data_IF_530635720760
#
_entry.id   IF_530635720760
#
_cell.length_a   1.000
_cell.length_b   1.000
_cell.length_c   1.000
_cell.angle_alpha   90.00
_cell.angle_beta   90.00
_cell.angle_gamma   90.00
#
_symmetry.space_group_name_H-M   'P 1'
#
loop_
_entity.id
_entity.type
_entity.pdbx_description
1 polymer ?
#
# COMPACT_ATOMS: atom_id res chain seq x y z
N UNK A 1 4.83 14.25 7.21
CA UNK A 1 5.94 13.31 7.68
C UNK A 1 5.75 12.98 9.20
N UNK A 2 4.74 12.22 9.75
CA UNK A 2 4.62 11.57 11.41
C UNK A 2 6.08 11.13 11.61
N UNK A 3 6.97 9.67 10.92
CA UNK A 3 8.07 9.53 11.31
C UNK A 3 9.27 9.52 10.89
N UNK A 4 9.23 10.86 9.66
CA UNK A 4 10.29 11.05 9.49
C UNK A 4 11.95 11.67 10.26
N UNK A 5 11.33 11.94 11.14
CA UNK A 5 12.56 12.36 12.01
C UNK A 5 13.05 11.00 13.44
N UNK A 6 12.04 10.36 13.42
CA UNK A 6 11.79 9.23 14.57
C UNK A 6 13.41 8.42 14.59
N UNK A 7 13.76 8.26 13.24
CA UNK A 7 14.99 7.31 13.16
C UNK A 7 15.88 7.99 12.33
N UNK A 8 16.01 9.09 12.58
CA UNK A 8 17.27 9.85 11.88
C UNK A 8 17.55 9.54 10.62
N UNK A 9 18.99 9.01 10.40
CA UNK A 9 19.35 8.91 9.02
C UNK A 9 19.32 7.31 8.38
N UNK A 10 18.35 6.65 9.35
CA UNK A 10 18.21 5.08 9.41
C UNK A 10 17.06 5.16 8.86
N UNK A 11 16.62 5.86 8.18
CA UNK A 11 15.24 5.83 7.54
C UNK A 11 15.20 6.75 6.45
N UNK A 12 14.41 6.40 4.83
CA UNK A 12 14.35 6.84 3.60
C UNK A 12 12.56 7.18 3.72
N UNK A 13 12.32 8.05 3.60
CA UNK A 13 11.12 8.46 3.72
C UNK A 13 10.36 8.48 2.20
N UNK A 14 9.38 7.88 1.39
CA UNK A 14 8.73 7.77 0.33
C UNK A 14 7.61 8.34 0.71
N UNK A 15 7.37 9.55 -0.17
CA UNK A 15 5.88 10.38 -0.12
C UNK A 15 5.15 10.45 -1.73
N UNK A 16 4.09 10.78 -1.40
CA UNK A 16 3.56 11.01 -3.39
C UNK A 16 4.84 11.59 -4.37
N UNK A 17 4.93 12.15 -3.99
CA UNK A 17 6.32 13.13 -4.92
C UNK A 17 7.88 12.53 -5.02
N UNK A 18 7.82 11.47 -4.04
CA UNK A 18 9.48 10.78 -4.26
C UNK A 18 9.14 9.41 -4.85
N UNK A 19 8.02 8.53 -4.41
CA UNK A 19 7.61 7.27 -4.29
C UNK A 19 7.89 7.78 -6.35
N UNK A 20 7.90 6.29 -6.41
CA UNK A 20 7.46 5.93 -8.04
C UNK A 20 7.16 4.94 -8.15
N UNK A 21 6.04 4.54 -7.91
CA UNK A 21 5.62 2.89 -8.35
C UNK A 21 5.20 2.97 -10.11
N UNK A 22 5.55 2.16 -10.43
CA UNK A 22 5.32 1.90 -11.77
C UNK A 22 4.12 1.33 -12.17
N UNK A 23 2.66 1.72 -12.50
CA UNK A 23 1.65 1.02 -12.97
C UNK A 23 1.83 -0.31 -13.63
N UNK A 24 2.77 -0.55 -14.34
CA UNK A 24 2.90 -2.13 -15.16
C UNK A 24 3.75 -2.75 -14.29
N UNK A 25 3.58 -2.76 -12.18
CA UNK A 25 4.18 -3.94 -11.56
C UNK A 25 2.52 -4.13 -10.81
N UNK A 26 1.61 -3.32 -11.07
CA UNK A 26 0.04 -3.80 -10.45
C UNK A 26 -0.40 -4.67 -11.27
N UNK A 27 -0.59 -6.24 -10.08
CA UNK A 27 -1.66 -6.76 -11.00
C UNK A 27 -2.75 -6.51 -11.36
N UNK A 28 -3.75 -6.92 -12.03
CA UNK A 28 -5.00 -6.53 -13.07
C UNK A 28 -5.94 -6.23 -11.96
N UNK A 29 -6.19 -6.96 -10.69
CA UNK A 29 -7.20 -6.56 -9.42
C UNK A 29 -6.75 -5.15 -9.06
N UNK A 30 -4.87 -4.96 -8.42
CA UNK A 30 -4.89 -3.87 -8.16
C UNK A 30 -5.12 -2.61 -9.39
N UNK A 31 -4.82 -2.75 -10.39
CA UNK A 31 -5.10 -1.60 -11.65
C UNK A 31 -6.40 -1.45 -11.86
N UNK A 32 -7.29 -2.39 -11.86
CA UNK A 32 -8.89 -2.03 -12.19
C UNK A 32 -10.00 -1.93 -10.60
N UNK A 33 -9.20 -1.85 -9.84
CA UNK A 33 -9.45 -0.98 -8.43
C UNK A 33 -9.22 0.78 -8.56
N UNK A 34 -7.74 0.97 -8.94
CA UNK A 34 -7.39 2.25 -9.11
C UNK A 34 -8.19 2.98 -10.34
N UNK A 35 -8.89 2.17 -11.36
CA UNK A 35 -9.66 2.69 -12.56
C UNK A 35 -11.19 2.84 -11.98
N UNK A 36 -11.58 1.77 -11.47
CA UNK A 36 -13.40 1.64 -10.76
C UNK A 36 -13.36 1.48 -9.60
N UNK A 37 -12.73 2.41 -8.30
CA UNK A 37 -13.47 1.72 -7.22
C UNK A 37 -14.70 1.65 -6.82
N UNK A 38 -15.01 0.91 -6.15
CA UNK A 38 -16.09 0.19 -5.72
C UNK A 38 -16.91 -0.56 -6.85
N UNK A 39 -16.51 -0.94 -7.95
CA UNK A 39 -17.20 -1.36 -9.00
C UNK A 39 -18.48 -1.51 -9.07
N UNK A 40 -19.35 -0.90 -9.39
CA UNK A 40 -20.60 -0.72 -9.91
C UNK A 40 -20.68 -0.44 -11.06
N UNK A 41 -21.09 -1.47 -12.61
CA UNK A 41 -21.18 -1.21 -13.76
C UNK A 41 -20.15 -0.65 -15.06
N UNK A 42 -18.70 -1.50 -14.57
CA UNK A 42 -17.67 -1.14 -15.50
C UNK A 42 -17.15 -3.17 -16.09
N UNK A 43 -18.06 -3.66 -15.59
CA UNK A 43 -17.13 -5.23 -16.27
C UNK A 43 -16.87 -5.36 -18.16
N UNK A 44 -17.66 -4.59 -18.56
CA UNK A 44 -17.17 -5.03 -20.03
C UNK A 44 -15.67 -4.33 -20.46
N UNK A 45 -15.82 -2.45 -19.59
CA UNK A 45 -14.38 -2.45 -19.47
C UNK A 45 -13.42 -2.75 -19.22
N UNK A 46 -13.91 -3.67 -17.84
CA UNK A 46 -12.63 -4.64 -17.18
C UNK A 46 -12.07 -5.52 -17.97
N UNK A 47 -13.40 -6.32 -18.98
CA UNK A 47 -13.12 -6.91 -19.80
C UNK A 47 -12.17 -6.76 -21.04
N UNK A 48 -12.53 -5.78 -21.75
CA UNK A 48 -11.70 -4.94 -22.64
C UNK A 48 -10.10 -4.74 -21.97
N UNK A 49 -9.60 -4.21 -20.68
CA UNK A 49 -8.61 -3.72 -20.39
C UNK A 49 -7.69 -5.22 -20.36
N UNK A 50 -8.28 -6.29 -19.71
CA UNK A 50 -8.01 -8.10 -19.82
C UNK A 50 -7.07 -8.10 -21.36
N UNK A 51 -7.92 -7.85 -22.32
CA UNK A 51 -7.98 -8.52 -23.50
C UNK A 51 -6.56 -7.56 -23.67
N UNK A 52 -6.88 -6.23 -23.78
CA UNK A 52 -5.55 -5.23 -24.51
C UNK A 52 -4.30 -4.53 -23.25
N UNK A 53 -4.69 -5.40 -21.92
CA UNK A 53 -2.91 -4.85 -21.62
C UNK A 53 -1.91 -6.52 -22.31
N UNK A 54 -2.08 -7.58 -22.17
CA UNK A 54 -1.35 -8.47 -22.38
C UNK A 54 -0.69 -7.94 -24.12
N UNK A 55 -1.70 -7.43 -24.86
CA UNK A 55 -1.49 -6.75 -26.22
C UNK A 55 -0.23 -5.87 -26.04
N UNK A 56 -0.43 -4.97 -25.23
CA UNK A 56 -0.17 -3.52 -24.98
C UNK A 56 1.64 -3.76 -24.89
N UNK A 57 1.76 -4.87 -23.46
CA UNK A 57 3.08 -5.38 -23.11
C UNK A 57 3.93 -6.35 -24.63
N UNK A 58 3.34 -6.77 -25.08
CA UNK A 58 3.83 -7.74 -26.27
C UNK A 58 4.23 -6.23 -27.28
N UNK A 59 3.59 -5.63 -27.27
CA UNK A 59 3.93 -4.20 -28.29
C UNK A 59 5.05 -3.20 -27.80
N UNK A 60 5.32 -2.91 -25.99
CA UNK A 60 6.15 -2.66 -26.16
C UNK A 60 7.52 -3.40 -26.03
N UNK A 61 7.60 -4.83 -25.85
CA UNK A 61 8.71 -5.56 -26.17
C UNK A 61 8.87 -5.34 -27.02
N UNK A 62 8.41 -6.09 -27.99
CA UNK A 62 8.70 -6.05 -29.76
C UNK A 62 9.45 -4.45 -29.83
N UNK A 63 9.14 -3.15 -29.37
CA UNK A 63 10.10 -2.11 -29.73
C UNK A 63 11.33 -1.64 -28.85
N UNK A 64 11.38 -2.59 -27.63
CA UNK A 64 12.25 -2.40 -26.52
C UNK A 64 13.51 -2.66 -27.47
N UNK A 65 14.84 -2.21 -27.19
CA UNK A 65 15.93 -2.27 -27.56
C UNK A 65 16.88 -3.52 -26.54
N UNK A 66 17.50 -4.50 -27.16
CA UNK A 66 18.06 -5.77 -26.97
C UNK A 66 17.88 -6.17 -25.70
N UNK A 67 17.71 -5.76 -24.46
CA UNK A 67 17.04 -6.31 -23.31
C UNK A 67 16.60 -7.25 -22.62
N UNK A 68 15.30 -6.93 -22.83
CA UNK A 68 14.04 -7.64 -22.62
C UNK A 68 14.02 -8.41 -23.74
N UNK A 69 14.23 -8.31 -25.22
CA UNK A 69 14.31 -9.34 -26.37
C UNK A 69 14.43 -10.98 -25.47
N UNK A 70 16.05 -11.09 -24.62
CA UNK A 70 16.66 -12.01 -24.06
C UNK A 70 15.54 -12.56 -23.42
N UNK A 71 15.03 -11.98 -22.55
CA UNK A 71 14.07 -12.39 -21.46
C UNK A 71 12.63 -13.12 -22.29
N UNK A 72 12.44 -12.40 -23.13
CA UNK A 72 10.88 -13.25 -24.30
C UNK A 72 11.28 -14.23 -24.90
N UNK A 73 12.72 -14.17 -25.47
CA UNK A 73 13.10 -15.54 -26.46
C UNK A 73 13.73 -16.47 -25.90
N UNK A 74 13.73 -16.31 -24.65
CA UNK A 74 14.17 -17.46 -23.65
C UNK A 74 12.85 -17.90 -23.34
N UNK A 75 12.09 -17.87 -23.25
CA UNK A 75 11.02 -18.66 -22.90
C UNK A 75 10.06 -19.15 -24.18
N UNK A 76 10.94 -18.69 -25.37
CA UNK A 76 10.57 -19.34 -26.73
C UNK A 76 10.80 -20.85 -27.01
N UNK A 77 11.22 -21.61 -25.80
CA UNK A 77 10.95 -22.91 -26.54
C UNK A 77 9.92 -23.52 -25.95
N UNK A 78 9.64 -23.27 -24.88
CA UNK A 78 8.31 -23.91 -24.12
C UNK A 78 7.66 -23.56 -23.22
N UNK A 79 6.66 -22.45 -23.16
CA UNK A 79 5.60 -22.13 -22.12
C UNK A 79 6.31 -20.83 -21.62
N UNK A 80 5.39 -19.41 -22.15
CA UNK A 80 5.18 -18.47 -20.79
C UNK A 80 4.22 -17.67 -21.76
N UNK A 81 3.24 -17.26 -22.39
CA UNK A 81 2.65 -16.15 -23.04
C UNK A 81 2.75 -14.98 -21.95
N UNK A 82 2.97 -13.61 -22.51
CA UNK A 82 2.87 -12.60 -21.42
C UNK A 82 1.20 -12.24 -21.00
N UNK A 83 1.12 -12.20 -19.80
CA UNK A 83 -0.48 -11.98 -19.35
C UNK A 83 -0.94 -11.19 -18.86
N UNK A 84 -1.97 -10.26 -18.51
CA UNK A 84 -2.33 -9.46 -18.10
C UNK A 84 -1.20 -8.91 -16.60
N UNK A 85 -1.06 -10.05 -15.60
CA UNK A 85 -0.12 -10.32 -14.56
C UNK A 85 1.44 -9.98 -14.41
N UNK A 86 1.91 -10.24 -15.40
CA UNK A 86 3.24 -10.32 -15.87
C UNK A 86 4.06 -8.99 -15.97
N UNK A 87 5.03 -8.69 -15.19
CA UNK A 87 5.31 -7.52 -14.31
C UNK A 87 6.23 -6.90 -15.91
N UNK A 88 5.90 -6.78 -16.69
CA UNK A 88 6.51 -5.93 -17.66
C UNK A 88 6.33 -4.85 -18.11
N UNK A 89 7.04 -3.70 -18.50
CA UNK A 89 7.05 -2.47 -18.81
C UNK A 89 5.80 -2.22 -19.93
N UNK A 90 4.75 -1.25 -19.93
CA UNK A 90 4.15 -0.82 -21.14
C UNK A 90 3.37 0.46 -20.77
N UNK A 91 3.53 0.92 -22.18
CA UNK A 91 2.64 2.71 -21.95
C UNK A 91 1.28 2.62 -22.05
N UNK A 92 0.63 3.96 -21.19
CA UNK A 92 -0.68 4.24 -21.45
C UNK A 92 -1.26 4.51 -22.76
N UNK A 93 -0.05 5.22 -23.35
CA UNK A 93 -0.63 5.42 -24.73
C UNK A 93 -0.44 4.00 -25.80
N UNK A 94 0.39 3.08 -25.33
CA UNK A 94 -0.05 1.88 -26.21
C UNK A 94 -1.05 1.91 -26.08
N UNK A 95 -1.60 1.36 -25.10
CA UNK A 95 -2.99 0.68 -24.66
C UNK A 95 -4.46 1.90 -25.29
N UNK A 96 -4.18 3.26 -25.22
CA UNK A 96 -4.72 4.26 -25.84
C UNK A 96 -5.01 3.70 -27.71
N UNK A 97 -4.10 3.47 -28.10
CA UNK A 97 -3.48 3.27 -29.51
C UNK A 97 -4.27 1.77 -29.70
N UNK A 98 -4.13 1.14 -28.80
CA UNK A 98 -5.14 -0.81 -29.36
C UNK A 98 -6.68 0.21 -29.39
N UNK A 99 -6.89 0.84 -28.23
CA UNK A 99 -8.09 0.95 -27.98
C UNK A 99 -9.16 2.07 -29.30
N UNK A 100 -7.85 2.65 -29.86
CA UNK A 100 -8.41 3.57 -30.97
C UNK A 100 -8.41 2.65 -32.19
N UNK A 101 -7.72 2.02 -32.38
CA UNK A 101 -7.37 0.88 -33.06
C UNK A 101 -8.96 0.31 -33.79
N UNK A 102 -8.89 -0.86 -32.29
CA UNK A 102 -10.31 -1.52 -32.26
C UNK A 102 -11.42 -0.71 -32.12
N UNK A 103 -11.69 0.55 -31.85
CA UNK A 103 -12.79 1.18 -32.17
C UNK A 103 -12.88 2.19 -33.45
N UNK A 104 -12.23 1.91 -34.60
CA UNK A 104 -11.73 2.04 -35.71
C UNK A 104 -12.23 0.65 -36.91
N UNK A 105 -11.77 -0.24 -35.47
CA UNK A 105 -12.22 -1.59 -36.72
C UNK A 105 -13.35 -2.49 -36.17
N UNK A 106 -14.16 -1.37 -35.81
CA UNK A 106 -15.59 -2.13 -35.25
C UNK A 106 -17.13 -1.53 -35.75
N UNK A 107 -17.54 -2.27 -36.50
CA UNK A 107 -18.61 -2.67 -37.19
C UNK A 107 -19.59 -2.09 -36.29
N UNK A 108 -20.62 -1.45 -37.46
CA UNK A 108 -21.98 -0.55 -35.90
C UNK A 108 -22.86 -1.71 -35.44
N UNK A 109 -22.29 -2.93 -35.12
CA UNK A 109 -23.07 -4.18 -34.05
C UNK A 109 -22.37 -4.41 -33.09
N UNK A 110 -21.05 -3.93 -32.44
CA UNK A 110 -20.52 -3.83 -31.64
C UNK A 110 -20.79 -2.37 -30.58
N UNK A 111 -20.71 -2.22 -29.34
CA UNK A 111 -20.79 -1.25 -28.89
C UNK A 111 -19.60 -0.48 -28.13
N UNK A 112 -19.53 0.97 -28.72
CA UNK A 112 -18.49 1.59 -28.78
C UNK A 112 -18.77 2.46 -27.46
N UNK A 113 -19.04 2.31 -26.73
CA UNK A 113 -19.66 2.99 -25.55
C UNK A 113 -18.77 2.52 -24.24
N UNK A 114 -18.06 1.10 -24.81
CA UNK A 114 -17.20 0.91 -23.10
C UNK A 114 -16.01 1.60 -23.60
N UNK A 115 -15.38 1.05 -24.58
CA UNK A 115 -14.25 1.64 -25.10
C UNK A 115 -14.00 2.72 -25.27
N UNK A 116 -15.11 3.78 -24.89
CA UNK A 116 -15.11 5.00 -25.02
C UNK A 116 -15.02 6.01 -23.65
N UNK A 117 -15.94 5.05 -23.03
CA UNK A 117 -15.41 5.20 -21.60
C UNK A 117 -14.08 5.12 -21.12
N UNK A 118 -13.76 3.79 -21.19
CA UNK A 118 -12.24 3.23 -20.59
C UNK A 118 -11.17 4.05 -21.22
N UNK A 119 -11.63 4.35 -22.44
CA UNK A 119 -10.08 5.47 -22.89
C UNK A 119 -10.09 6.77 -22.36
N UNK A 120 -11.57 7.50 -21.72
CA UNK A 120 -12.14 8.34 -21.15
C UNK A 120 -11.29 8.70 -19.32
N UNK A 121 -11.46 7.25 -19.23
CA UNK A 121 -10.61 6.94 -17.60
C UNK A 121 -9.58 6.72 -17.76
N UNK A 122 -8.87 6.00 -18.76
CA UNK A 122 -7.38 6.01 -18.42
C UNK A 122 -6.96 7.37 -18.83
N UNK A 123 -7.31 8.32 -19.95
CA UNK A 123 -6.46 9.74 -20.16
C UNK A 123 -6.76 10.25 -18.56
N UNK A 124 -7.85 10.34 -18.14
CA UNK A 124 -8.20 11.09 -16.54
C UNK A 124 -7.31 10.88 -15.67
N UNK A 125 -6.88 9.47 -15.53
CA UNK A 125 -6.01 8.89 -14.20
C UNK A 125 -4.94 9.30 -14.71
N UNK A 126 -4.03 9.35 -16.34
CA UNK A 126 -2.82 9.48 -16.46
C UNK A 126 -2.81 10.91 -16.05
N UNK A 127 -3.77 11.93 -16.14
CA UNK A 127 -3.46 13.84 -16.03
C UNK A 127 -3.72 13.94 -14.57
N UNK A 128 -3.83 13.15 -13.50
CA UNK A 128 -4.55 12.97 -12.16
C UNK A 128 -3.29 13.18 -11.07
N UNK A 129 -2.44 14.29 -10.77
CA UNK A 129 -1.53 14.77 -10.14
C UNK A 129 -1.39 14.02 -9.03
N UNK A 130 -2.78 13.45 -8.43
CA UNK A 130 -2.80 12.31 -6.98
C UNK A 130 -1.89 11.10 -7.38
N UNK A 131 -2.13 10.60 -8.89
CA UNK A 131 -1.82 9.47 -9.34
C UNK A 131 -0.78 9.61 -10.58
N UNK A 132 0.18 10.62 -9.77
CA UNK A 132 1.89 11.10 -10.45
C UNK A 132 2.49 10.15 -10.55
N UNK A 133 3.05 9.58 -9.22
CA UNK A 133 3.93 8.74 -8.62
C UNK A 133 3.90 6.90 -9.90
N UNK A 134 2.41 6.87 -10.21
CA UNK A 134 2.16 5.68 -10.36
C UNK A 134 1.82 5.78 -12.18
N UNK A 135 1.54 7.07 -12.89
CA UNK A 135 1.32 7.24 -14.14
C UNK A 135 1.84 8.48 -14.53
N UNK A 136 3.24 9.42 -13.98
CA UNK A 136 2.96 10.30 -14.26
C UNK A 136 4.71 10.16 -15.42
N UNK A 137 5.34 9.15 -15.25
CA UNK A 137 6.14 9.07 -16.13
C UNK A 137 6.35 8.63 -17.73
N UNK A 138 6.94 9.97 -18.13
CA UNK A 138 6.89 10.28 -19.39
C UNK A 138 7.55 8.79 -20.22
N UNK A 139 8.70 8.90 -19.69
CA UNK A 139 9.12 7.35 -20.07
C UNK A 139 9.02 6.30 -19.59
N UNK A 140 8.77 4.68 -20.15
CA UNK A 140 8.86 3.71 -19.62
C UNK A 140 9.56 3.13 -19.85
N UNK A 141 11.05 2.87 -18.84
CA UNK A 141 11.88 1.87 -18.29
C UNK A 141 11.27 1.00 -17.34
N UNK A 142 11.90 -0.25 -17.97
CA UNK A 142 12.26 -1.44 -16.66
C UNK A 142 12.76 -0.74 -15.37
N UNK A 143 12.57 0.06 -14.41
CA UNK A 143 12.97 0.25 -13.00
C UNK A 143 12.39 -0.53 -12.27
N UNK A 144 12.25 -1.95 -12.21
CA UNK A 144 11.78 -2.69 -10.99
C UNK A 144 13.02 -2.73 -10.15
N UNK A 145 13.88 -3.35 -10.81
CA UNK A 145 15.54 -3.44 -9.86
C UNK A 145 16.01 -2.45 -9.00
N UNK A 146 15.58 -0.96 -9.38
CA UNK A 146 15.95 -0.26 -8.73
C UNK A 146 14.96 0.55 -7.70
N UNK A 147 13.69 0.05 -7.96
CA UNK A 147 12.91 0.59 -7.33
C UNK A 147 13.07 -0.60 -6.27
N UNK A 148 12.74 -2.12 -6.36
CA UNK A 148 12.82 -2.82 -5.36
C UNK A 148 13.95 -2.47 -4.45
N UNK A 149 14.95 -2.61 -5.02
CA UNK A 149 16.50 -1.62 -4.45
C UNK A 149 16.53 -0.82 -3.59
N UNK A 150 15.84 0.30 -3.44
CA UNK A 150 14.94 1.46 -2.94
C UNK A 150 14.35 1.11 -1.87
N UNK A 151 13.15 0.47 -2.47
CA UNK A 151 12.14 -0.06 -1.55
C UNK A 151 12.90 -0.90 -0.21
N UNK A 152 13.45 -1.79 -0.62
CA UNK A 152 14.21 -3.17 0.40
C UNK A 152 15.24 -2.63 1.23
N UNK A 153 15.70 -1.32 0.43
CA UNK A 153 16.90 -0.92 1.00
C UNK A 153 17.97 -2.03 1.08
N UNK A 154 17.90 -2.58 -0.02
CA UNK A 154 19.36 -3.51 -0.84
C UNK A 154 20.45 -3.07 -1.98
N UNK A 155 21.91 -2.05 -1.40
CA UNK A 155 21.89 -2.19 -0.62
C UNK A 155 21.72 -1.35 0.77
N UNK A 156 21.54 -1.50 2.06
CA UNK A 156 21.32 -1.09 3.30
C UNK A 156 21.68 0.53 3.34
N UNK A 157 23.25 0.68 3.32
CA UNK A 157 23.74 2.04 3.12
C UNK A 157 23.73 2.50 4.01
N UNK A 158 23.65 2.51 5.46
CA UNK A 158 23.69 2.64 6.83
C UNK A 158 21.95 3.35 7.07
N UNK A 159 21.01 3.25 6.10
CA UNK A 159 19.02 3.65 6.57
C UNK A 159 18.70 2.61 6.27
N UNK A 160 18.41 1.42 6.63
CA UNK A 160 17.59 -0.09 6.65
C UNK A 160 16.05 0.50 6.39
N UNK A 161 15.61 1.14 6.68
CA UNK A 161 14.05 1.34 6.96
C UNK A 161 13.64 2.35 5.95
N UNK A 162 12.68 1.95 5.32
CA UNK A 162 11.53 2.62 4.65
C UNK A 162 10.58 3.14 4.60
N UNK A 163 10.13 4.27 4.87
CA UNK A 163 8.72 4.82 5.19
C UNK A 163 7.84 5.42 4.61
N UNK A 164 7.07 4.46 3.88
CA UNK A 164 6.04 5.05 3.03
C UNK A 164 4.93 5.93 3.78
N UNK A 165 5.01 7.20 3.19
CA UNK A 165 4.23 8.54 3.56
C UNK A 165 2.52 7.72 2.67
N UNK A 166 1.97 7.46 3.57
CA UNK A 166 0.05 7.44 2.71
C UNK A 166 -0.68 8.67 3.07
N UNK A 167 -0.18 9.80 4.08
CA UNK A 167 -0.98 10.93 4.29
C UNK A 167 -1.01 11.63 3.01
N UNK A 168 -2.99 12.00 3.20
CA UNK A 168 -2.89 12.84 1.39
C UNK A 168 -2.87 12.12 0.26
N UNK A 169 -3.21 10.97 0.22
CA UNK A 169 -3.73 10.33 -0.67
C UNK A 169 -5.02 9.90 -0.43
N UNK A 170 -5.59 9.78 -1.35
CA UNK A 170 -7.45 8.93 -1.69
C UNK A 170 -7.16 7.50 -0.81
N UNK A 171 -8.28 7.27 0.20
CA UNK A 171 -8.30 5.90 0.28
C UNK A 171 -7.84 4.63 -0.53
N UNK A 172 -8.37 4.68 -1.82
CA UNK A 172 -8.46 3.86 -2.80
C UNK A 172 -7.31 3.58 -3.21
N UNK A 173 -6.45 4.90 -3.03
CA UNK A 173 -4.84 4.93 -3.65
C UNK A 173 -3.86 3.84 -2.66
N UNK A 174 -3.96 4.84 -1.00
CA UNK A 174 -3.35 4.09 -0.39
C UNK A 174 -3.85 2.87 -0.10
N UNK A 175 -4.63 2.07 0.06
CA UNK A 175 -5.16 0.57 -0.37
C UNK A 175 -4.34 -0.29 -1.20
N UNK A 176 -4.22 0.45 -2.74
CA UNK A 176 -3.16 -0.24 -3.44
C UNK A 176 -2.08 -0.28 -3.67
N UNK A 177 -1.18 1.29 -3.02
CA UNK A 177 -0.16 1.20 -2.55
C UNK A 177 0.35 0.10 -1.50
N UNK A 178 -0.60 -0.65 -0.27
CA UNK A 178 -0.33 -1.33 0.97
C UNK A 178 -0.66 -2.72 0.37
N UNK A 179 -1.29 -2.64 -0.89
CA UNK A 179 -1.20 -4.06 -1.34
C UNK A 179 -0.33 -4.53 -2.25
N UNK A 180 0.31 -3.58 -3.05
CA UNK A 180 1.18 -3.49 -4.22
C UNK A 180 2.67 -3.93 -3.17
N UNK A 181 2.60 -3.21 -2.24
CA UNK A 181 3.82 -3.46 -0.98
C UNK A 181 3.90 -4.55 -0.41
N UNK A 182 2.75 -4.83 0.32
CA UNK A 182 2.42 -6.48 0.64
C UNK A 182 2.71 -7.60 0.05
N UNK A 183 2.36 -7.62 -1.16
CA UNK A 183 2.58 -8.45 -2.55
C UNK A 183 4.19 -8.79 -2.67
N UNK A 184 4.30 -7.66 -3.44
CA UNK A 184 5.53 -7.28 -3.78
C UNK A 184 6.83 -8.32 -2.26
N UNK A 185 6.53 -7.64 -1.66
CA UNK A 185 7.67 -8.21 -0.20
C UNK A 185 7.49 -9.92 0.00
N UNK A 186 5.85 -10.29 -0.31
CA UNK A 186 6.32 -11.60 -0.29
C UNK A 186 6.74 -11.76 -1.13
N UNK A 187 6.89 -11.76 -2.31
CA UNK A 187 7.46 -12.45 -3.73
C UNK A 187 8.67 -12.19 -3.83
N UNK A 188 8.88 -11.14 -3.32
CA UNK A 188 10.95 -11.01 -3.18
C UNK A 188 11.23 -12.25 -2.19
N UNK A 189 10.80 -12.59 -1.35
CA UNK A 189 11.19 -13.29 -0.17
C UNK A 189 10.90 -14.79 -0.92
N UNK A 190 9.73 -14.97 -1.34
CA UNK A 190 9.50 -16.27 -2.05
C UNK A 190 10.48 -16.65 -3.31
N UNK A 191 10.92 -15.61 -4.08
CA UNK A 191 11.95 -15.93 -5.17
C UNK A 191 13.31 -15.36 -4.65
N UNK A 192 14.07 -14.99 -3.79
CA UNK A 192 14.83 -14.93 -2.70
C UNK A 192 15.23 -16.21 -2.27
N UNK A 193 14.72 -16.77 -2.17
CA UNK A 193 14.64 -18.33 -1.12
C UNK A 193 14.52 -17.81 0.56
N UNK A 194 14.45 -16.55 1.23
CA UNK A 194 14.60 -16.06 2.30
C UNK A 194 15.73 -15.28 2.22
N UNK A 195 16.37 -15.42 1.47
CA UNK A 195 17.62 -14.44 1.94
C UNK A 195 18.24 -13.57 2.28
N UNK A 196 16.84 -12.51 1.91
CA UNK A 196 16.63 -11.27 2.54
C UNK A 196 15.38 -11.33 3.78
N UNK A 197 15.50 -11.37 4.69
CA UNK A 197 14.49 -10.95 5.43
C UNK A 197 13.98 -9.72 5.48
N UNK A 198 12.68 -9.43 5.46
CA UNK A 198 11.79 -8.44 5.65
C UNK A 198 10.85 -8.34 6.71
N UNK A 199 10.48 -7.21 7.21
CA UNK A 199 9.68 -6.49 8.50
C UNK A 199 8.34 -5.76 7.41
N UNK A 200 7.72 -6.30 7.67
CA UNK A 200 6.50 -5.47 7.19
C UNK A 200 5.53 -4.39 7.97
N UNK A 201 5.81 -3.18 8.37
CA UNK A 201 5.03 -2.82 9.54
C UNK A 201 3.78 -2.31 8.89
N UNK A 202 2.34 -2.22 9.24
CA UNK A 202 1.31 -1.44 8.44
C UNK A 202 0.42 -0.82 9.82
N UNK A 203 0.47 0.57 9.69
CA UNK A 203 -0.30 1.14 10.88
C UNK A 203 -1.85 1.29 10.69
N UNK A 204 -2.46 1.52 11.66
CA UNK A 204 -4.03 1.30 11.25
C UNK A 204 -4.31 0.15 10.58
N UNK A 205 -3.52 -0.48 10.89
CA UNK A 205 -4.49 -1.88 9.90
C UNK A 205 -5.56 -2.54 9.41
N UNK A 206 -6.67 -1.98 10.49
CA UNK A 206 -7.93 -2.29 10.20
C UNK A 206 -8.68 -1.67 9.03
N UNK A 207 -7.95 -0.67 8.53
CA UNK A 207 -8.04 0.18 7.39
C UNK A 207 -7.99 -0.79 6.08
N UNK A 208 -6.85 -1.42 6.03
CA UNK A 208 -6.37 -2.20 5.20
C UNK A 208 -6.71 -3.91 5.09
N UNK A 209 -6.94 -4.37 6.15
CA UNK A 209 -7.35 -5.80 6.54
C UNK A 209 -8.58 -5.78 7.94
N UNK A 210 -9.84 -5.14 6.55
CA UNK A 210 -11.06 -5.09 7.83
C UNK A 210 -11.55 -6.16 8.42
N UNK A 211 -12.28 -6.85 9.13
CA UNK A 211 -12.68 -8.03 9.51
C UNK A 211 -14.09 -8.32 8.87
N UNK A 212 -14.78 -7.58 7.69
CA UNK A 212 -15.81 -7.69 6.93
C UNK A 212 -15.15 -7.78 6.16
N UNK A 213 -15.58 -9.02 5.14
CA UNK A 213 -14.87 -9.36 3.78
C UNK A 213 -15.46 -8.58 2.53
N UNK A 214 -16.82 -7.96 2.99
CA UNK A 214 -16.75 -6.99 1.85
C UNK A 214 -16.44 -5.04 2.30
N UNK A 215 -15.81 -5.48 3.30
CA UNK A 215 -15.32 -3.97 3.76
C UNK A 215 -13.56 -3.76 3.20
N UNK A 216 -13.54 -2.79 2.64
CA UNK A 216 -12.21 -2.76 2.29
C UNK A 216 -11.72 -3.02 0.96
N UNK A 217 -10.63 -3.05 0.20
CA UNK A 217 -9.83 -3.68 -1.30
C UNK A 217 -9.56 -5.42 -0.34
N UNK A 218 -10.38 -5.94 -1.53
CA UNK A 218 -9.89 -7.73 -0.93
C UNK A 218 -8.19 -7.87 -1.97
N UNK A 219 -7.83 -7.85 -2.71
CA UNK A 219 -6.21 -8.11 -2.66
C UNK A 219 -5.64 -7.23 -1.30
N UNK A 220 -5.92 -6.44 -0.79
CA UNK A 220 -4.67 -5.44 0.43
C UNK A 220 -5.16 -7.02 0.93
N UNK A 221 -6.01 -7.41 1.47
CA UNK A 221 -6.40 -7.80 3.11
C UNK A 221 -5.80 -9.53 2.14
N UNK A 222 -6.39 -10.00 1.33
CA UNK A 222 -5.58 -11.37 0.78
C UNK A 222 -3.98 -11.54 0.50
N UNK A 223 -3.42 -10.16 0.52
CA UNK A 223 -1.92 -10.14 0.47
C UNK A 223 -1.18 -10.14 2.40
N UNK A 224 -2.16 -9.63 3.15
CA UNK A 224 -1.61 -9.48 4.59
C UNK A 224 -2.19 -10.37 5.10
N UNK A 225 -3.41 -11.16 4.58
CA UNK A 225 -3.23 -12.41 5.19
C UNK A 225 -2.57 -13.36 4.91
N UNK A 226 -2.03 -13.32 3.57
CA UNK A 226 -1.15 -14.43 3.35
C UNK A 226 0.30 -14.43 3.98
N UNK A 227 0.83 -13.09 3.95
CA UNK A 227 1.84 -12.65 4.74
C UNK A 227 1.84 -13.46 6.23
N UNK A 228 0.77 -12.98 6.51
CA UNK A 228 0.12 -13.46 8.36
C UNK A 228 0.39 -14.99 7.87
N UNK A 229 -0.18 -15.92 7.43
CA UNK A 229 -0.11 -17.45 7.02
C UNK A 229 1.37 -17.32 6.81
N UNK A 230 1.83 -17.54 5.84
CA UNK A 230 2.55 -18.05 5.25
C UNK A 230 4.06 -17.29 5.00
N UNK A 231 4.03 -16.01 5.16
CA UNK A 231 5.64 -14.89 5.56
C UNK A 231 6.50 -15.74 6.00
N UNK A 232 6.63 -16.40 7.15
CA UNK A 232 7.43 -17.41 7.89
C UNK A 232 8.48 -18.48 6.61
N UNK A 233 8.04 -19.07 6.18
CA UNK A 233 8.45 -19.57 4.68
C UNK A 233 9.22 -19.23 3.77
N UNK A 234 8.75 -17.83 3.85
CA UNK A 234 9.69 -17.19 2.59
C UNK A 234 10.08 -15.46 3.43
N UNK A 235 10.87 -15.80 4.91
CA UNK A 235 11.64 -14.94 5.43
C UNK A 235 10.79 -13.46 5.32
N UNK A 236 9.49 -13.70 5.39
CA UNK A 236 8.89 -11.96 5.59
C UNK A 236 7.64 -12.08 6.75
N UNK A 237 8.39 -11.11 7.82
CA UNK A 237 7.38 -10.92 8.50
C UNK A 237 6.34 -9.34 8.64
N UNK A 238 5.21 -9.94 9.48
CA UNK A 238 3.91 -8.81 9.51
C UNK A 238 4.14 -8.42 10.71
N UNK A 239 3.86 -6.84 10.75
CA UNK A 239 3.93 -6.29 11.96
C UNK A 239 2.86 -5.53 11.92
N UNK A 240 1.62 -5.67 12.87
CA UNK A 240 0.30 -4.91 12.36
C UNK A 240 0.20 -3.60 14.14
N UNK A 241 -0.18 -2.72 13.55
CA UNK A 241 -0.83 -1.54 14.45
C UNK A 241 -2.00 -1.52 14.29
N UNK A 242 -2.97 -2.02 15.33
CA UNK A 242 -4.54 -1.49 14.96
C UNK A 242 -5.15 -0.38 17.05
N UNK A 243 -6.12 0.10 16.54
CA UNK A 243 -6.58 0.98 18.09
C UNK A 243 -8.16 -0.04 17.68
N UNK A 244 -8.65 -0.38 16.51
CA UNK A 244 -9.68 -1.76 17.08
C UNK A 244 -9.30 -3.47 16.68
N UNK A 245 -9.27 -4.07 17.44
CA UNK A 245 -8.90 -4.88 17.32
C UNK A 245 -10.06 -5.79 16.61
N UNK A 246 -11.14 -5.69 17.20
CA UNK A 246 -12.57 -6.06 16.36
C UNK A 246 -12.50 -6.05 14.84
N UNK A 247 -12.02 -4.90 14.55
CA UNK A 247 -12.31 -4.11 12.93
C UNK A 247 -11.08 -4.47 11.93
N UNK A 248 -10.54 -5.47 13.01
CA UNK A 248 -9.38 -6.14 11.92
C UNK A 248 -9.39 -7.62 11.61
N UNK A 249 -8.94 -8.02 10.51
CA UNK A 249 -9.30 -9.87 9.98
C UNK A 249 -8.91 -10.47 11.42
N UNK A 250 -9.96 -11.23 11.64
CA UNK A 250 -9.70 -12.41 12.49
C UNK A 250 -8.53 -13.46 12.39
N UNK A 251 -8.04 -13.47 10.99
CA UNK A 251 -6.90 -14.62 10.76
C UNK A 251 -5.59 -13.53 10.77
N UNK A 252 -5.67 -12.49 10.15
CA UNK A 252 -4.07 -11.83 10.92
C UNK A 252 -4.08 -11.96 12.36
N UNK A 253 -5.31 -11.33 12.98
CA UNK A 253 -5.18 -11.48 14.85
C UNK A 253 -4.58 -12.69 15.19
N UNK A 254 -5.43 -13.80 14.74
CA UNK A 254 -4.94 -15.23 15.21
C UNK A 254 -3.72 -15.75 14.89
N UNK A 255 -2.91 -15.32 13.61
CA UNK A 255 -1.73 -15.69 13.40
C UNK A 255 -0.94 -14.44 13.36
N UNK A 256 -1.23 -13.80 14.74
CA UNK A 256 0.04 -12.91 15.39
C UNK A 256 0.49 -13.92 16.61
N UNK A 257 1.79 -14.25 16.05
CA UNK A 257 2.82 -15.27 17.29
C UNK A 257 2.94 -14.33 18.74
N UNK A 258 2.73 -12.94 18.28
CA UNK A 258 3.44 -11.84 19.67
C UNK A 258 2.49 -10.93 19.95
N UNK A 259 1.48 -10.56 20.48
CA UNK A 259 1.24 -9.53 20.89
C UNK A 259 1.35 -8.35 22.02
N UNK A 260 1.49 -7.38 21.43
CA UNK A 260 1.77 -6.27 22.84
C UNK A 260 0.20 -5.44 23.09
N UNK A 261 -0.64 -6.01 23.97
CA UNK A 261 -1.77 -5.46 24.20
C UNK A 261 -2.01 -4.07 25.15
N UNK A 262 -2.00 -3.05 24.57
CA UNK A 262 -1.70 -1.75 25.04
C UNK A 262 -3.53 -1.50 25.76
N UNK A 263 -3.38 -0.37 26.72
CA UNK A 263 -4.87 0.14 27.36
C UNK A 263 -5.78 0.35 26.29
N UNK A 264 -7.04 -0.97 26.33
CA UNK A 264 -8.59 -1.21 25.93
C UNK A 264 -9.22 -1.08 26.62
N UNK A 265 -10.45 0.10 26.58
CA UNK A 265 -10.82 0.25 27.23
C UNK A 265 -12.69 -0.45 26.81
N UNK A 266 -12.80 -0.75 25.43
CA UNK A 266 -14.51 -1.43 25.18
C UNK A 266 -13.65 -2.48 25.29
N UNK A 267 -14.84 -3.43 25.41
CA UNK A 267 -15.33 -4.89 25.92
C UNK A 267 -15.10 -5.93 25.12
N UNK A 268 -15.31 -5.12 23.87
CA UNK A 268 -15.48 -6.41 22.31
C UNK A 268 -13.99 -6.44 21.96
N UNK A 269 -13.85 -5.58 22.32
CA UNK A 269 -12.00 -5.27 21.84
C UNK A 269 -11.50 -6.16 22.96
N UNK A 270 -11.79 -6.22 23.94
CA UNK A 270 -11.15 -6.99 24.85
C UNK A 270 -11.27 -8.42 24.67
N UNK A 271 -12.85 -8.93 24.68
CA UNK A 271 -12.98 -9.92 23.79
C UNK A 271 -12.40 -10.58 22.68
N UNK A 272 -12.14 -9.62 21.63
CA UNK A 272 -11.51 -10.36 20.66
C UNK A 272 -10.30 -10.38 21.03
N UNK A 273 -9.38 -9.79 21.31
CA UNK A 273 -8.07 -10.22 21.69
C UNK A 273 -7.57 -10.83 23.03
N UNK A 274 -9.01 -11.82 23.50
CA UNK A 274 -8.54 -12.50 24.40
C UNK A 274 -8.83 -13.52 23.62
N UNK A 275 -9.60 -14.12 22.83
CA UNK A 275 -10.15 -14.85 22.14
C UNK A 275 -8.69 -15.26 21.10
N UNK A 276 -7.86 -14.65 20.88
CA UNK A 276 -6.53 -14.65 19.25
C UNK A 276 -5.44 -15.23 20.68
N UNK A 277 -5.74 -14.93 22.21
CA UNK A 277 -4.40 -15.43 22.76
C UNK A 277 -4.39 -16.23 23.50
N UNK A 278 -3.77 -17.32 23.58
CA UNK A 278 -3.94 -18.47 24.66
C UNK A 278 -4.21 -18.33 25.82
N UNK A 279 -5.35 -19.59 26.45
CA UNK A 279 -6.28 -19.54 27.74
C UNK A 279 -5.01 -18.93 28.78
N UNK A 280 -3.60 -19.37 28.74
CA UNK A 280 -3.09 -19.29 30.01
C UNK A 280 -2.64 -17.35 30.22
N UNK A 281 -2.90 -16.64 29.39
CA UNK A 281 -2.58 -15.51 29.43
C UNK A 281 -3.62 -14.25 29.50
N UNK A 282 -4.99 -15.10 29.12
CA UNK A 282 -6.26 -14.20 29.90
C UNK A 282 -6.82 -13.55 31.20
N UNK A 283 -6.35 -13.98 31.99
CA UNK A 283 -6.15 -13.51 33.53
C UNK A 283 -5.62 -12.12 33.43
N UNK A 284 -4.40 -12.06 32.37
CA UNK A 284 -3.32 -10.76 32.62
C UNK A 284 -3.94 -9.79 31.85
N UNK A 285 -4.51 -10.11 30.85
CA UNK A 285 -5.49 -9.46 29.96
C UNK A 285 -6.82 -8.88 30.81
N UNK A 286 -7.21 -9.20 31.75
CA UNK A 286 -8.27 -8.46 32.40
C UNK A 286 -7.99 -7.29 32.96
N UNK A 287 -6.73 -7.17 33.22
CA UNK A 287 -5.99 -5.56 33.46
C UNK A 287 -5.92 -4.70 32.72
N UNK A 288 -5.86 -4.55 31.04
CA UNK A 288 -6.09 -3.87 29.92
C UNK A 288 -6.77 -2.49 29.94
N UNK A 289 -8.05 -2.28 31.33
CA UNK A 289 -8.33 -1.32 31.10
C UNK A 289 -7.86 -0.50 32.07
N UNK A 290 -6.80 -0.49 33.34
CA UNK A 290 -6.18 -0.02 33.81
C UNK A 290 -4.94 0.36 33.46
N UNK A 291 -4.20 0.01 32.29
CA UNK A 291 -2.84 0.04 32.05
C UNK A 291 -2.71 1.49 31.97
N UNK A 292 -1.33 2.80 32.32
CA UNK A 292 -0.76 3.67 31.99
C UNK A 292 -0.39 3.84 30.48
N UNK A 293 -0.05 5.41 29.84
CA UNK A 293 0.52 5.55 29.36
C UNK A 293 1.94 4.52 28.88
N UNK A 294 2.23 3.96 27.83
CA UNK A 294 3.28 3.08 27.53
C UNK A 294 3.36 2.02 28.12
N UNK A 295 2.41 1.70 28.85
CA UNK A 295 2.14 -0.22 29.37
C UNK A 295 1.57 -1.02 29.05
N UNK A 296 2.43 -2.20 28.63
CA UNK A 296 1.46 -3.18 27.77
C UNK A 296 1.48 -5.06 28.53
N UNK A 297 0.86 -5.51 27.83
CA UNK A 297 0.50 -6.46 28.72
C UNK A 297 1.60 -7.37 27.14
N UNK A 298 2.36 -7.95 27.10
CA UNK A 298 3.27 -9.10 26.17
C UNK A 298 2.94 -10.36 26.04
N UNK A 299 2.50 -11.04 25.38
CA UNK A 299 2.16 -12.32 25.17
C UNK A 299 2.64 -12.65 23.71
N UNK A 300 3.19 -14.44 23.95
CA UNK A 300 3.35 -14.96 22.54
C UNK A 300 4.76 -15.71 22.55
N UNK A 301 5.25 -15.62 21.84
CA UNK A 301 6.62 -16.55 21.03
C UNK A 301 7.62 -15.38 21.40
N UNK A 302 7.48 -14.03 21.64
CA UNK A 302 8.76 -12.93 21.61
C UNK A 302 8.63 -12.56 22.92
N UNK A 303 8.24 -13.20 24.10
CA UNK A 303 8.35 -13.02 25.33
C UNK A 303 8.34 -14.37 25.96
N UNK A 304 9.42 -14.77 27.02
CA UNK A 304 9.45 -16.35 27.78
C UNK A 304 8.02 -16.22 28.45
N UNK A 305 7.33 -15.18 29.13
CA UNK A 305 6.25 -15.47 29.63
C UNK A 305 5.20 -14.36 29.56
N UNK A 306 4.25 -14.80 29.58
CA UNK A 306 3.47 -13.58 29.75
C UNK A 306 3.64 -12.38 30.96
N UNK A 307 3.53 -11.29 30.18
CA UNK A 307 4.33 -10.18 31.32
C UNK A 307 3.44 -8.67 31.00
N UNK A 308 3.76 -7.83 32.13
CA UNK A 308 3.45 -6.42 32.61
C UNK A 308 4.55 -5.62 31.85
N UNK A 309 5.00 -5.11 30.45
CA UNK A 309 5.67 -4.38 30.26
C UNK A 309 5.62 -3.15 30.12
N UNK A 310 6.45 -2.31 30.22
CA UNK A 310 6.46 -0.37 29.61
C UNK A 310 7.55 0.04 28.98
N UNK A 311 7.30 0.31 27.90
CA UNK A 311 8.24 0.74 26.68
C UNK A 311 8.98 2.25 27.27
N UNK A 312 9.77 2.23 26.82
CA UNK A 312 10.98 3.48 27.14
C UNK A 312 10.26 4.51 26.42
N UNK A 313 10.53 5.28 27.38
CA UNK A 313 10.08 7.09 26.55
C UNK A 313 11.22 7.28 25.54
N UNK A 314 10.86 7.71 24.30
CA UNK A 314 11.72 8.05 23.55
C UNK A 314 12.08 9.57 23.44
N UNK A 315 13.14 9.78 23.36
CA UNK A 315 13.63 11.45 23.36
C UNK A 315 12.89 12.41 22.26
N UNK A 316 12.76 13.83 22.45
CA UNK A 316 11.35 14.50 21.75
C UNK A 316 11.61 14.48 19.96
N UNK A 317 12.77 14.07 19.83
CA UNK A 317 13.75 14.41 18.49
C UNK A 317 13.51 12.77 17.78
N UNK A 318 13.12 11.94 18.71
CA UNK A 318 12.55 10.56 17.87
C UNK A 318 11.21 10.13 18.08
N UNK A 319 9.85 10.84 18.77
CA UNK A 319 8.69 10.65 18.97
C UNK A 319 7.86 11.55 17.65
N UNK A 320 7.30 10.66 17.30
CA UNK A 320 6.34 11.04 15.62
C UNK A 320 5.79 12.47 16.47
N UNK A 321 6.26 12.79 14.58
CA UNK A 321 5.26 14.33 14.89
C UNK A 321 3.72 14.15 15.06
N UNK A 322 3.22 14.48 16.00
CA UNK A 322 1.87 14.33 16.37
C UNK A 322 0.67 14.91 15.07
N UNK A 323 0.69 14.37 14.68
CA UNK A 323 -0.65 15.27 13.47
C UNK A 323 -1.76 15.76 14.20
N UNK A 324 -2.20 15.34 15.40
CA UNK A 324 -3.18 15.72 16.34
C UNK A 324 -2.46 17.49 16.57
N UNK A 325 -3.80 18.17 15.70
CA UNK A 325 -3.39 20.27 16.27
C UNK A 325 -3.95 19.96 17.19
N UNK A 326 -3.32 21.33 18.38
CA UNK A 326 -3.75 21.23 19.76
C UNK A 326 -4.88 21.68 19.46
N UNK A 327 -6.12 21.44 19.70
CA UNK A 327 -7.55 22.21 19.44
C UNK A 327 -7.52 23.34 20.32
N UNK A 328 -7.18 22.93 21.75
CA UNK A 328 -7.33 24.39 23.01
C UNK A 328 -6.55 24.95 22.45
N UNK A 329 -5.13 24.91 22.07
CA UNK A 329 -3.95 25.81 21.72
C UNK A 329 -4.38 26.68 20.54
N UNK A 330 -4.74 26.00 19.35
CA UNK A 330 -5.62 26.45 18.17
C UNK A 330 -6.51 27.30 18.61
N UNK A 331 -7.62 27.29 19.49
CA UNK A 331 -8.64 27.96 19.25
C UNK A 331 -8.64 29.01 20.25
N UNK A 332 -7.20 29.02 21.10
CA UNK A 332 -6.48 29.86 22.16
C UNK A 332 -6.39 31.22 20.42
N UNK A 333 -6.26 30.91 19.92
CA UNK A 333 -5.46 32.15 18.91
C UNK A 333 -6.46 32.40 18.13
N UNK A 334 -6.62 33.61 17.81
CA UNK A 334 -7.42 34.27 17.02
C UNK A 334 -6.88 34.32 15.49
N UNK A 335 -7.67 33.80 14.05
CA UNK A 335 -7.01 33.55 12.86
C UNK A 335 -7.20 35.30 12.05
N UNK A 336 -5.82 36.08 12.31
CA UNK A 336 -6.16 37.58 12.40
C UNK A 336 -5.30 37.74 11.01
N UNK A 337 -5.55 36.57 9.72
CA UNK A 337 -5.44 37.13 8.86
C UNK A 337 -6.10 36.76 7.43
N UNK A 338 -6.52 37.98 6.96
CA UNK A 338 -7.55 38.37 5.57
C UNK A 338 -7.01 36.99 4.49
N UNK A 339 -5.80 37.13 4.49
CA UNK A 339 -5.20 36.07 3.15
C UNK A 339 -5.34 34.64 3.91
N UNK A 340 -5.81 34.52 4.99
CA UNK A 340 -4.93 32.53 5.52
C UNK A 340 -6.22 32.04 4.38
N UNK A 341 -7.55 32.32 4.40
CA UNK A 341 -8.68 31.54 3.78
C UNK A 341 -8.28 31.61 2.26
N UNK A 342 -7.59 32.57 1.69
CA UNK A 342 -7.15 32.92 0.51
C UNK A 342 -5.88 32.04 -0.12
N UNK A 343 -5.15 31.66 0.94
CA UNK A 343 -4.25 30.94 0.45
C UNK A 343 -4.66 28.84 0.65
N UNK A 344 -5.50 28.92 1.61
CA UNK A 344 -5.83 27.65 2.09
C UNK A 344 -6.61 27.29 0.33
N UNK A 345 -7.68 28.17 0.18
CA UNK A 345 -8.32 27.96 -1.20
C UNK A 345 -7.63 27.93 -2.44
N UNK A 346 -6.79 28.13 -2.41
CA UNK A 346 -5.36 28.27 -3.26
C UNK A 346 -4.36 26.71 -3.26
N UNK A 347 -4.39 26.47 -2.10
CA UNK A 347 -3.86 24.74 -1.95
C UNK A 347 -4.80 24.17 -2.05
N UNK A 348 -5.99 24.18 -2.00
CA UNK A 348 -7.26 23.09 -2.14
C UNK A 348 -7.60 23.00 -3.94
N UNK A 349 -7.48 24.58 -4.42
CA UNK A 349 -7.93 24.00 -5.72
C UNK A 349 -6.54 23.49 -6.27
N UNK A 350 -4.82 23.70 -5.80
CA UNK A 350 -3.93 23.41 -6.67
C UNK A 350 -4.13 21.82 -6.33
N UNK A 351 -4.51 21.41 -5.69
CA UNK A 351 -4.08 19.69 -5.02
C UNK A 351 -3.00 19.50 -4.36
N UNK A 352 -2.45 20.69 -4.23
CA UNK A 352 -1.48 20.81 -3.49
C UNK A 352 -0.93 21.24 -1.83
N UNK A 353 -0.58 20.15 -0.87
CA UNK A 353 -0.28 20.82 0.34
C UNK A 353 1.30 21.63 0.47
N UNK A 354 0.99 22.93 0.67
CA UNK A 354 2.08 23.86 0.75
C UNK A 354 2.28 23.71 2.36
N UNK A 355 3.51 22.46 2.87
CA UNK A 355 3.92 22.92 3.88
C UNK A 355 4.23 24.18 3.99
N UNK A 356 4.48 24.77 5.06
CA UNK A 356 5.13 25.54 6.03
C UNK A 356 6.29 25.21 5.96
N UNK A 357 7.17 26.23 5.26
CA UNK A 357 8.44 26.13 5.04
C UNK A 357 9.12 26.01 7.35
N UNK A 358 9.33 25.26 7.94
CA UNK A 358 9.09 25.71 9.31
C UNK A 358 11.12 25.70 9.34
#
# INVERSE_FOLDING_TARGET
>A
NEYSNCFGGKAVVFDPSSLTLPFWMLTFEELAEILYPGKSNADEEIEILAELIPQAKKMNLANATSGIKLFAERRGGDGASVTVDTPVPYRISELLTLIDKTLGSLDGSRATGPYKRLRSRLHQISQDARFGFMFGSLTVQDVMSDFLSQLFRIPVEGSPISIIELGGLPVEVAQVVVSVVARIAFEFGLWSHGAAPLALVVEDAHRYAPAKESAGFAPTRKALVRIAKEGRKVGVSLWVASQRPTELDGTILSQCNTIFAMRLANQADQEALKAAVPDASTSLLACLPSLGLGEAIAVGEGVPLPTRIRFDALGRESVPRSLTASFTDGWSVEVDDDGFIGRIVEQWRAQKMLLPDV
#
